data_IF_437713919219
#
_entry.id   IF_437713919219
#
_cell.length_a   1.000
_cell.length_b   1.000
_cell.length_c   1.000
_cell.angle_alpha   90.00
_cell.angle_beta   90.00
_cell.angle_gamma   90.00
#
_symmetry.space_group_name_H-M   'P 1'
#
loop_
_entity.id
_entity.type
_entity.pdbx_description
1 polymer ?
#
# COMPACT_ATOMS: atom_id res chain seq x y z
N UNK A 1 -16.31 7.10 35.82
CA UNK A 1 -17.23 6.66 35.03
C UNK A 1 -16.83 7.52 33.40
N UNK A 2 -16.01 6.47 32.78
CA UNK A 2 -16.23 6.32 31.10
C UNK A 2 -16.54 4.95 30.42
N UNK A 3 -17.25 5.12 30.31
CA UNK A 3 -17.41 3.76 29.69
C UNK A 3 -18.22 4.15 27.74
N UNK A 4 -17.02 3.87 27.14
CA UNK A 4 -17.83 4.39 25.59
C UNK A 4 -17.03 3.24 24.79
N UNK A 5 -17.80 2.13 24.83
CA UNK A 5 -17.84 1.22 23.01
C UNK A 5 -16.77 0.78 22.18
N UNK A 6 -15.85 -0.20 23.28
CA UNK A 6 -15.21 -1.34 22.51
C UNK A 6 -15.72 -1.89 20.93
N UNK A 7 -15.43 -1.72 19.99
CA UNK A 7 -15.92 -2.72 19.13
C UNK A 7 -14.66 -2.78 17.83
N UNK A 8 -14.73 -4.72 17.92
CA UNK A 8 -13.48 -4.93 16.87
C UNK A 8 -12.51 -5.34 17.73
N UNK A 9 -11.87 -6.13 18.38
CA UNK A 9 -11.06 -7.19 18.47
C UNK A 9 -10.89 -8.80 17.94
N UNK A 10 -11.02 -8.87 16.92
CA UNK A 10 -10.59 -10.48 16.52
C UNK A 10 -9.08 -10.97 16.00
N UNK A 11 -8.62 -11.43 16.49
CA UNK A 11 -7.58 -11.69 16.21
C UNK A 11 -7.06 -13.73 15.91
N UNK A 12 -7.32 -14.11 14.81
CA UNK A 12 -7.52 -15.28 14.12
C UNK A 12 -6.33 -15.90 13.84
N UNK A 13 -5.07 -14.88 14.15
CA UNK A 13 -3.89 -15.60 14.10
C UNK A 13 -2.70 -15.45 15.32
N UNK A 14 -2.80 -16.34 16.31
CA UNK A 14 -2.15 -16.24 17.36
C UNK A 14 -0.55 -16.30 17.04
N UNK A 15 0.17 -16.62 15.80
CA UNK A 15 1.34 -16.32 15.52
C UNK A 15 1.48 -15.16 14.59
N UNK A 16 2.30 -14.26 14.78
CA UNK A 16 3.40 -13.32 14.10
C UNK A 16 4.22 -13.54 13.49
N UNK A 17 4.19 -13.35 11.96
CA UNK A 17 5.47 -14.02 11.45
C UNK A 17 6.76 -13.21 11.37
N UNK A 18 6.87 -12.35 12.24
CA UNK A 18 7.90 -11.80 12.84
C UNK A 18 8.88 -12.20 13.85
N UNK A 19 10.10 -13.02 13.91
CA UNK A 19 10.38 -13.23 15.10
C UNK A 19 10.80 -11.96 15.93
N UNK A 20 10.07 -11.92 16.87
CA UNK A 20 9.81 -10.70 17.92
C UNK A 20 10.98 -10.23 18.77
N UNK A 21 11.50 -11.34 19.34
CA UNK A 21 12.63 -12.34 20.19
C UNK A 21 13.64 -11.26 20.07
N UNK A 22 14.09 -10.67 18.75
CA UNK A 22 15.41 -9.76 18.44
C UNK A 22 14.97 -7.96 18.12
N UNK A 23 13.70 -8.09 18.40
CA UNK A 23 12.94 -6.68 18.37
C UNK A 23 12.63 -6.12 19.51
N UNK A 24 12.34 -6.92 20.78
CA UNK A 24 11.87 -6.53 21.43
C UNK A 24 12.99 -5.91 22.69
N UNK A 25 12.72 -4.27 22.88
CA UNK A 25 13.62 -4.17 24.50
C UNK A 25 12.69 -4.00 25.32
N UNK A 26 13.33 -4.84 26.14
CA UNK A 26 12.91 -4.69 27.87
C UNK A 26 13.23 -3.56 28.71
N UNK A 27 11.73 -2.64 29.49
CA UNK A 27 11.51 -1.85 29.76
C UNK A 27 11.12 -1.79 31.18
N UNK A 28 11.74 -1.17 32.64
CA UNK A 28 11.08 -1.52 33.43
C UNK A 28 9.27 -1.65 33.91
N UNK A 29 8.87 -0.94 32.88
CA UNK A 29 6.95 -1.26 32.98
C UNK A 29 6.50 -1.28 31.70
N UNK A 30 7.14 -1.58 30.45
CA UNK A 30 6.85 -1.60 29.66
C UNK A 30 7.60 -2.51 27.88
N UNK A 31 7.29 -3.11 26.85
CA UNK A 31 7.90 -4.02 26.15
C UNK A 31 7.96 -2.67 25.07
N UNK A 32 8.98 -2.38 24.19
CA UNK A 32 8.68 -1.58 23.28
C UNK A 32 9.48 -2.87 21.85
N UNK A 33 8.68 -2.89 20.93
CA UNK A 33 8.77 -3.54 19.69
C UNK A 33 8.99 -2.40 18.62
N UNK A 34 10.56 -2.80 18.22
CA UNK A 34 11.13 -1.58 17.00
C UNK A 34 10.78 -2.62 15.31
N UNK A 35 10.19 -2.12 14.59
CA UNK A 35 9.41 -2.98 13.60
C UNK A 35 10.67 -2.51 12.44
N UNK A 36 11.81 -3.26 11.79
CA UNK A 36 12.49 -2.27 10.59
C UNK A 36 11.41 -1.45 9.47
N UNK A 37 12.18 -0.37 8.95
CA UNK A 37 11.38 0.08 7.68
C UNK A 37 11.08 -0.97 6.40
N UNK A 38 10.22 -1.04 6.04
CA UNK A 38 10.48 -2.29 4.63
C UNK A 38 10.66 -1.68 3.65
N UNK A 39 11.95 -2.23 2.72
CA UNK A 39 12.21 -1.47 1.47
C UNK A 39 11.55 -1.40 0.42
N UNK A 40 11.22 -0.61 0.04
CA UNK A 40 10.51 0.07 -1.39
C UNK A 40 10.42 -1.23 -2.19
N UNK A 41 9.73 -1.86 -2.80
CA UNK A 41 9.32 -2.74 -3.45
C UNK A 41 10.05 -2.33 -4.67
N UNK A 42 11.10 -2.84 -5.74
CA UNK A 42 11.94 -2.79 -6.80
C UNK A 42 11.13 -3.34 -7.90
N UNK A 43 11.25 -2.39 -9.06
CA UNK A 43 10.01 -3.11 -10.02
C UNK A 43 10.87 -4.44 -10.74
N UNK A 44 10.19 -5.17 -11.16
CA UNK A 44 10.79 -6.55 -11.80
C UNK A 44 11.57 -6.07 -12.57
N UNK A 45 12.02 -7.34 -13.29
CA UNK A 45 13.43 -7.12 -14.23
C UNK A 45 12.28 -7.42 -14.92
N UNK A 46 12.76 -6.04 -16.15
CA UNK A 46 12.02 -5.78 -17.21
C UNK A 46 10.40 -4.75 -17.23
N UNK A 47 10.05 -4.50 -16.14
CA UNK A 47 9.24 -3.40 -15.80
C UNK A 47 8.51 -2.63 -16.19
N UNK A 48 7.95 -1.91 -16.94
CA UNK A 48 8.26 -0.25 -17.19
C UNK A 48 7.36 0.47 -16.59
N UNK A 49 7.06 1.52 -16.06
CA UNK A 49 6.09 2.35 -15.30
C UNK A 49 5.27 2.85 -16.81
N UNK A 50 3.88 2.92 -16.51
CA UNK A 50 3.10 3.27 -17.61
C UNK A 50 3.55 5.15 -17.82
N UNK A 51 3.78 5.27 -19.32
CA UNK A 51 3.78 6.75 -19.78
C UNK A 51 2.57 7.33 -19.42
N UNK A 52 2.25 8.62 -19.28
CA UNK A 52 1.16 9.51 -19.19
C UNK A 52 0.86 9.45 -20.81
N UNK A 53 1.75 9.85 -21.75
CA UNK A 53 1.89 9.72 -22.63
C UNK A 53 0.70 8.83 -23.35
N UNK A 54 0.32 7.50 -22.64
CA UNK A 54 -0.22 6.52 -23.18
C UNK A 54 -1.60 6.72 -23.11
N UNK A 55 -1.94 7.34 -21.76
CA UNK A 55 -3.33 7.22 -21.33
C UNK A 55 -4.12 8.24 -22.45
N UNK A 56 -5.23 8.02 -22.52
CA UNK A 56 -6.40 8.62 -23.39
C UNK A 56 -6.37 10.23 -23.10
N UNK A 57 -6.13 11.01 -24.48
CA UNK A 57 -6.19 11.97 -24.14
C UNK A 57 -6.74 13.01 -23.38
N UNK A 58 -8.25 12.66 -23.38
CA UNK A 58 -8.95 13.53 -21.99
C UNK A 58 -8.53 13.07 -20.34
N UNK A 59 -7.50 12.50 -20.20
CA UNK A 59 -7.31 11.61 -18.90
C UNK A 59 -6.17 12.49 -19.08
N UNK A 60 -4.99 11.94 -19.89
CA UNK A 60 -3.63 12.65 -20.43
C UNK A 60 -3.15 14.17 -18.79
N UNK A 61 -4.33 15.50 -18.97
CA UNK A 61 -4.58 16.58 -18.53
C UNK A 61 -4.63 16.76 -16.79
N UNK A 62 -5.09 15.64 -16.26
CA UNK A 62 -4.97 15.09 -14.94
C UNK A 62 -3.69 14.83 -13.95
N UNK A 63 -3.08 14.62 -15.35
CA UNK A 63 -1.45 14.06 -14.44
C UNK A 63 -0.08 14.90 -15.46
N UNK A 64 -1.04 16.46 -15.55
CA UNK A 64 -0.12 17.08 -16.20
C UNK A 64 1.36 17.45 -15.78
N UNK A 65 1.67 17.15 -14.32
CA UNK A 65 3.22 17.32 -13.73
C UNK A 65 3.65 16.02 -13.34
N UNK A 66 2.81 14.91 -14.06
CA UNK A 66 3.54 13.78 -14.35
C UNK A 66 3.93 13.11 -15.41
N UNK A 67 5.41 12.14 -15.51
CA UNK A 67 5.45 11.59 -16.67
C UNK A 67 5.02 10.24 -17.36
N UNK A 68 5.03 9.78 -15.85
CA UNK A 68 4.45 8.31 -15.94
C UNK A 68 4.01 8.02 -14.10
N UNK A 69 3.37 7.04 -14.09
CA UNK A 69 2.04 6.43 -13.37
C UNK A 69 3.29 5.78 -12.40
N UNK A 70 2.84 5.54 -11.09
CA UNK A 70 3.12 4.78 -10.15
C UNK A 70 3.35 3.14 -10.37
N UNK A 71 4.20 2.65 -9.32
CA UNK A 71 4.29 0.91 -9.85
C UNK A 71 3.13 0.19 -9.80
N UNK A 72 1.92 0.59 -8.59
CA UNK A 72 0.80 0.27 -8.42
C UNK A 72 0.19 0.71 -9.16
N UNK A 73 -0.17 2.22 -9.92
CA UNK A 73 -0.94 2.46 -10.79
C UNK A 73 -0.40 1.53 -12.04
N UNK A 74 0.73 1.47 -12.55
CA UNK A 74 0.89 0.99 -13.73
C UNK A 74 0.76 -0.33 -13.86
N UNK A 75 0.05 -0.89 -12.64
CA UNK A 75 -0.92 -2.83 -12.74
C UNK A 75 -2.02 -2.32 -12.85
N UNK A 76 -2.70 -1.28 -12.76
CA UNK A 76 -4.14 -1.47 -12.23
C UNK A 76 -4.67 -0.77 -13.74
N UNK A 77 -4.07 0.13 -14.61
CA UNK A 77 -4.73 1.29 -15.28
C UNK A 77 -5.46 0.54 -16.63
N UNK A 78 -5.17 -0.46 -17.01
CA UNK A 78 -5.74 -1.54 -17.83
C UNK A 78 -7.45 -1.35 -17.54
N UNK A 79 -7.12 -1.95 -16.07
CA UNK A 79 -9.04 -2.75 -15.49
C UNK A 79 -9.34 -1.36 -15.60
N UNK A 80 -8.31 -0.01 -15.28
CA UNK A 80 -9.12 1.16 -13.98
C UNK A 80 -9.72 2.13 -15.85
N UNK A 81 -9.29 1.90 -17.04
CA UNK A 81 -9.30 3.06 -17.97
C UNK A 81 -9.69 2.14 -19.27
N UNK A 82 -9.56 0.85 -19.41
CA UNK A 82 -9.92 0.14 -20.56
C UNK A 82 -10.13 -0.84 -19.97
N UNK A 83 -11.46 -1.49 -19.33
CA UNK A 83 -12.45 -2.44 -18.60
C UNK A 83 -13.21 -1.80 -18.05
N UNK A 84 -14.53 -2.36 -18.06
CA UNK A 84 -15.75 -2.11 -16.91
C UNK A 84 -15.95 -3.20 -15.92
N UNK A 85 -14.64 -4.20 -15.77
CA UNK A 85 -15.29 -5.46 -14.45
C UNK A 85 -14.76 -4.41 -13.23
N UNK A 86 -15.11 -4.97 -12.38
CA UNK A 86 -14.79 -4.74 -10.66
C UNK A 86 -13.05 -4.86 -10.21
N UNK A 87 -12.82 -3.76 -9.37
CA UNK A 87 -11.37 -4.32 -9.00
C UNK A 87 -11.02 -4.02 -7.82
N UNK A 88 -10.72 -4.59 -7.02
CA UNK A 88 -10.21 -4.73 -5.34
C UNK A 88 -8.82 -4.37 -5.39
N UNK A 89 -8.31 -3.82 -4.73
CA UNK A 89 -7.16 -3.10 -4.63
C UNK A 89 -6.58 -3.19 -2.94
N UNK A 90 -5.64 -3.72 -2.56
CA UNK A 90 -5.46 -3.93 -1.08
C UNK A 90 -3.51 -3.05 -1.56
N UNK A 91 -3.62 -2.11 -0.82
CA UNK A 91 -2.21 -1.67 -1.16
C UNK A 91 -1.83 -0.83 0.24
N UNK A 92 -0.92 -0.28 1.02
CA UNK A 92 -0.20 0.59 1.90
C UNK A 92 -1.18 2.23 1.61
N UNK A 93 -1.38 2.79 2.76
CA UNK A 93 -1.38 4.01 3.28
C UNK A 93 -0.60 4.76 2.26
N UNK A 94 -0.89 5.49 1.47
CA UNK A 94 -0.11 6.15 0.77
C UNK A 94 0.78 5.82 -1.04
N UNK A 95 0.14 4.63 -1.17
CA UNK A 95 0.48 3.93 -2.68
C UNK A 95 0.14 4.82 -3.86
N UNK A 96 -0.50 6.07 -3.63
CA UNK A 96 -1.07 6.63 -4.78
C UNK A 96 -2.35 5.96 -4.97
N UNK A 97 -3.12 5.26 -4.49
CA UNK A 97 -4.45 4.67 -4.74
C UNK A 97 -5.22 5.94 -5.26
N UNK A 98 -5.41 7.05 -5.03
CA UNK A 98 -6.31 8.27 -5.80
C UNK A 98 -6.21 8.25 -6.64
N UNK A 99 -5.27 8.44 -8.02
CA UNK A 99 -5.04 8.75 -8.91
C UNK A 99 -5.07 7.22 -9.57
#
# INVERSE_FOLDING_TARGET
METENGTTELINNPQYVVNLEDLVFAQENYKEIHVPVLKSSVLDPGEVLYPISNLSKYAQPVFDDYKVLNHIQTHTVNVALKSNENMFLCASTDTGKIN
#
